data_IF_712875951992
#
_entry.id   IF_712875951992
#
_cell.length_a   1.000
_cell.length_b   1.000
_cell.length_c   1.000
_cell.angle_alpha   90.00
_cell.angle_beta   90.00
_cell.angle_gamma   90.00
#
_symmetry.space_group_name_H-M   'P 1'
#
loop_
_entity.id
_entity.type
_entity.pdbx_description
1 polymer ?
#
# COMPACT_ATOMS: atom_id res chain seq x y z
N UNK A 1 -0.37 -14.59 -8.56
CA UNK A 1 -0.73 -14.67 -9.76
C UNK A 1 -1.30 -13.11 -9.76
N UNK A 2 -1.01 -12.48 -10.79
CA UNK A 2 -1.86 -11.18 -10.99
C UNK A 2 -3.00 -11.40 -11.77
N UNK A 3 -4.12 -10.81 -11.08
CA UNK A 3 -5.36 -10.78 -11.90
C UNK A 3 -5.51 -10.07 -12.94
N UNK A 4 -4.89 -8.65 -12.85
CA UNK A 4 -5.40 -7.36 -14.12
C UNK A 4 -3.47 -6.78 -14.31
N UNK A 5 -3.71 -6.28 -15.48
CA UNK A 5 -2.14 -5.75 -15.80
C UNK A 5 -2.14 -4.85 -16.82
N UNK A 6 -1.75 -3.31 -15.87
CA UNK A 6 -1.31 -2.04 -16.64
C UNK A 6 0.04 -1.61 -16.75
N UNK A 7 0.05 -1.83 -17.92
CA UNK A 7 2.14 -1.61 -18.52
C UNK A 7 2.37 0.03 -18.61
N UNK A 8 3.30 0.44 -17.82
CA UNK A 8 3.36 1.81 -17.50
C UNK A 8 5.61 1.56 -18.33
N UNK A 9 5.52 2.49 -19.12
CA UNK A 9 7.10 2.83 -19.14
C UNK A 9 7.43 3.74 -19.00
N UNK A 10 8.90 3.48 -17.92
CA UNK A 10 9.82 4.35 -17.64
C UNK A 10 10.76 4.93 -18.72
N UNK A 11 10.61 6.34 -19.42
CA UNK A 11 11.54 6.84 -20.34
C UNK A 11 12.70 6.70 -20.11
N UNK A 12 13.43 7.24 -18.75
CA UNK A 12 14.47 7.37 -18.48
C UNK A 12 15.52 6.08 -17.68
N UNK A 13 16.55 6.11 -18.41
CA UNK A 13 17.19 4.40 -17.38
C UNK A 13 17.23 4.70 -15.76
N UNK A 14 16.53 3.41 -15.28
CA UNK A 14 16.25 2.61 -14.09
C UNK A 14 17.63 2.68 -13.44
N UNK A 15 18.27 3.49 -12.88
CA UNK A 15 19.45 3.31 -12.24
C UNK A 15 19.89 2.85 -10.51
N UNK A 16 18.26 3.13 -10.11
CA UNK A 16 18.41 2.79 -8.40
C UNK A 16 18.27 1.26 -7.65
N UNK A 17 19.16 1.07 -7.30
CA UNK A 17 19.35 -0.33 -6.95
C UNK A 17 18.11 -0.44 -5.67
N UNK A 18 18.31 -1.95 -5.61
CA UNK A 18 17.27 -2.29 -4.87
C UNK A 18 17.47 -1.72 -3.50
N UNK A 19 18.48 -2.28 -2.61
CA UNK A 19 18.65 -1.26 -1.41
C UNK A 19 18.31 -0.50 -1.11
N UNK A 20 18.75 0.48 -2.23
CA UNK A 20 18.19 1.84 -1.99
C UNK A 20 17.12 2.30 -2.16
N UNK A 21 16.00 1.81 -2.95
CA UNK A 21 15.05 1.77 -3.25
C UNK A 21 14.04 1.15 -2.02
N UNK A 22 14.77 -0.10 -1.19
CA UNK A 22 13.90 -0.36 0.18
C UNK A 22 13.58 0.49 0.85
N UNK A 23 15.17 1.41 1.75
CA UNK A 23 15.13 2.43 2.21
C UNK A 23 14.42 3.98 1.81
N UNK A 24 14.49 3.98 0.62
CA UNK A 24 13.40 5.46 0.45
C UNK A 24 11.54 4.48 0.39
N UNK A 25 11.30 3.84 0.71
CA UNK A 25 10.08 2.85 0.61
C UNK A 25 9.76 2.91 2.28
N UNK A 26 10.45 2.47 3.01
CA UNK A 26 10.50 2.25 4.57
C UNK A 26 10.55 3.64 4.59
N UNK A 27 10.31 4.80 4.69
CA UNK A 27 10.09 6.33 4.85
C UNK A 27 8.18 6.60 4.54
N UNK A 28 8.21 5.51 3.89
CA UNK A 28 5.98 5.40 3.74
C UNK A 28 5.62 4.31 3.61
N UNK A 29 6.31 3.16 5.05
CA UNK A 29 5.82 2.14 5.18
C UNK A 29 4.25 2.65 6.06
N UNK A 30 3.60 1.19 5.61
CA UNK A 30 1.99 0.82 6.07
C UNK A 30 2.06 1.26 7.59
N UNK A 31 1.19 2.02 7.70
CA UNK A 31 0.73 2.47 8.72
C UNK A 31 -0.56 2.15 9.18
N UNK A 32 -1.20 1.65 9.81
CA UNK A 32 -2.87 1.29 10.78
C UNK A 32 -3.35 2.70 10.26
N UNK A 33 -4.64 2.61 9.91
CA UNK A 33 -5.03 3.73 10.34
C UNK A 33 -5.96 4.10 11.83
N UNK A 34 -5.23 5.41 12.18
CA UNK A 34 -5.15 5.79 13.80
C UNK A 34 -5.95 6.65 13.93
N UNK A 35 -6.96 6.74 15.11
CA UNK A 35 -7.82 7.57 15.60
C UNK A 35 -8.71 8.17 14.80
N UNK A 36 -8.40 9.53 13.71
CA UNK A 36 -9.50 9.89 13.13
C UNK A 36 -9.41 9.86 11.45
N UNK A 37 -8.33 8.85 11.27
CA UNK A 37 -7.69 9.15 9.77
C UNK A 37 -8.46 7.90 9.25
N UNK A 38 -9.32 8.21 7.72
CA UNK A 38 -10.94 7.35 7.24
C UNK A 38 -9.67 6.74 6.17
N UNK A 39 -8.50 6.93 5.61
CA UNK A 39 -7.87 6.24 4.53
C UNK A 39 -6.53 6.35 5.42
N UNK A 40 -5.70 5.30 5.03
CA UNK A 40 -4.18 5.04 4.93
C UNK A 40 -3.67 4.06 3.78
N UNK A 41 -2.68 4.53 3.78
CA UNK A 41 -1.82 3.36 2.57
C UNK A 41 -0.41 3.52 2.23
N UNK A 42 0.35 2.59 1.96
CA UNK A 42 1.67 2.46 2.63
C UNK A 42 1.82 1.22 2.21
N UNK A 43 3.56 1.28 2.00
CA UNK A 43 4.65 0.09 1.40
C UNK A 43 4.56 -1.01 2.39
N UNK A 44 4.23 -2.74 2.13
CA UNK A 44 4.42 -3.47 2.96
C UNK A 44 4.97 -4.60 2.23
N UNK A 45 5.57 -5.36 3.04
CA UNK A 45 6.19 -7.03 2.60
C UNK A 45 5.86 -8.08 1.30
N UNK A 46 5.81 -8.00 0.30
CA UNK A 46 5.52 -8.94 -0.82
C UNK A 46 5.34 -9.94 -0.54
N UNK A 47 6.14 -10.42 0.93
CA UNK A 47 6.25 -11.82 1.21
C UNK A 47 6.96 -11.86 2.46
N UNK A 48 6.09 -12.80 3.46
CA UNK A 48 7.00 -12.81 4.86
C UNK A 48 8.37 -12.82 5.18
N UNK A 49 9.15 -11.77 5.58
CA UNK A 49 10.22 -11.88 6.04
C UNK A 49 11.55 -11.50 4.94
N UNK A 50 10.55 -10.95 3.99
CA UNK A 50 11.17 -10.66 2.82
C UNK A 50 11.60 -9.08 2.42
N UNK A 51 10.96 -8.12 3.41
CA UNK A 51 11.79 -6.64 3.16
C UNK A 51 9.95 -5.73 2.41
N UNK A 52 10.43 -4.75 2.06
CA UNK A 52 9.75 -4.03 1.24
C UNK A 52 9.60 -4.40 -0.24
N UNK A 53 11.40 -4.62 -0.63
CA UNK A 53 11.21 -4.97 -1.92
C UNK A 53 11.80 -6.19 -1.84
N UNK A 54 11.07 -7.12 -3.05
CA UNK A 54 11.47 -8.57 -3.60
C UNK A 54 12.09 -8.32 -4.72
N UNK A 55 13.35 -8.63 -5.10
CA UNK A 55 13.94 -9.25 -6.16
C UNK A 55 14.68 -10.03 -6.25
N UNK A 56 13.84 -10.11 -7.86
CA UNK A 56 14.42 -11.70 -8.53
C UNK A 56 14.89 -11.67 -9.93
N UNK A 57 15.89 -11.59 -10.25
CA UNK A 57 16.86 -11.62 -11.54
C UNK A 57 15.92 -10.67 -12.67
N UNK A 58 16.69 -9.49 -11.37
CA UNK A 58 16.20 -7.78 -11.93
C UNK A 58 14.62 -7.72 -11.97
N UNK A 59 14.12 -8.19 -11.64
CA UNK A 59 12.31 -8.12 -11.70
C UNK A 59 12.56 -7.75 -10.29
N UNK A 60 11.36 -6.43 -10.19
CA UNK A 60 11.34 -5.90 -8.56
C UNK A 60 9.89 -6.14 -8.04
N UNK A 61 9.57 -6.73 -7.57
CA UNK A 61 7.95 -6.98 -7.12
C UNK A 61 7.95 -5.61 -5.81
N UNK A 62 6.81 -5.11 -5.75
CA UNK A 62 6.63 -4.20 -4.32
C UNK A 62 5.16 -4.48 -4.25
N UNK A 63 5.12 -4.00 -2.88
CA UNK A 63 3.06 -4.26 -2.23
C UNK A 63 2.72 -2.98 -1.84
N UNK A 64 1.96 -2.43 -1.89
CA UNK A 64 0.96 -1.09 -1.68
C UNK A 64 -0.37 -1.83 -1.13
N UNK A 65 -0.35 -1.72 0.30
CA UNK A 65 -1.81 -1.74 1.47
C UNK A 65 -2.26 -0.17 0.82
N UNK A 66 -3.61 -0.31 1.01
CA UNK A 66 -4.67 0.75 1.20
C UNK A 66 -5.65 0.01 2.58
N UNK A 67 -5.85 0.69 3.14
CA UNK A 67 -7.14 0.79 4.56
C UNK A 67 -8.07 2.30 4.52
N UNK A 68 -8.95 1.88 4.15
CA UNK A 68 -10.25 2.62 4.23
C UNK A 68 -11.33 2.48 5.16
N UNK A 69 -11.60 3.13 6.74
CA UNK A 69 -12.38 2.92 7.19
C UNK A 69 -14.05 3.41 7.32
N UNK A 70 -14.86 2.26 6.84
CA UNK A 70 -15.92 2.87 6.50
C UNK A 70 -16.07 3.60 7.32
N UNK A 71 -17.14 4.95 7.46
CA UNK A 71 -17.37 5.61 8.25
C UNK A 71 -18.93 5.48 7.64
N UNK A 72 -19.90 4.97 8.52
CA UNK A 72 -21.24 4.76 8.65
C UNK A 72 -21.71 6.03 8.50
N UNK A 73 -22.26 6.28 7.42
CA UNK A 73 -22.94 7.21 6.99
C UNK A 73 -24.33 7.00 7.66
N UNK A 74 -24.84 7.41 8.87
CA UNK A 74 -26.41 7.81 9.34
C UNK A 74 -27.04 7.04 9.27
N UNK A 75 -26.69 5.83 10.64
CA UNK A 75 -27.76 4.37 10.89
C UNK A 75 -28.26 5.56 12.16
N UNK A 76 -28.70 6.69 12.38
CA UNK A 76 -29.08 7.26 13.41
C UNK A 76 -30.55 8.06 13.37
N UNK A 77 -31.10 8.04 12.59
CA UNK A 77 -32.89 8.24 11.95
C UNK A 77 -33.90 7.20 12.50
N UNK A 78 -33.44 6.29 13.40
CA UNK A 78 -34.62 5.37 13.23
C UNK A 78 -35.06 5.05 15.16
N UNK A 79 -34.99 5.74 15.47
CA UNK A 79 -36.13 5.87 16.90
C UNK A 79 -37.02 6.65 17.23
N UNK A 80 -38.09 6.23 16.58
CA UNK A 80 -39.64 6.97 16.46
C UNK A 80 -39.73 6.89 18.13
N UNK A 81 -40.40 7.86 18.78
CA UNK A 81 -40.43 8.19 20.16
C UNK A 81 -42.00 7.02 20.67
N UNK A 82 -41.75 6.91 21.69
CA UNK A 82 -42.38 6.42 22.71
C UNK A 82 -43.11 7.62 23.68
#
# INVERSE_FOLDING_TARGET
MFSNLHLYRITEPWSLAPAELAKRLEKRAFTPCAGSVTKTQGWVEPRVGGGLVLEVQKQILLTLCFEEKKMGFGEQWNRKPT
#
